data_IF_511585621923
#
_entry.id   IF_511585621923
#
_cell.length_a   1.000
_cell.length_b   1.000
_cell.length_c   1.000
_cell.angle_alpha   90.00
_cell.angle_beta   90.00
_cell.angle_gamma   90.00
#
_symmetry.space_group_name_H-M   'P 1'
#
loop_
_entity.id
_entity.type
_entity.pdbx_description
1 polymer ?
#
# COMPACT_ATOMS: atom_id res chain seq x y z
N UNK A 1 26.10 14.08 -13.94
CA UNK A 1 24.16 14.23 -13.34
C UNK A 1 23.43 13.06 -13.78
N UNK A 2 23.00 12.68 -12.66
CA UNK A 2 21.82 11.75 -12.57
C UNK A 2 20.23 12.79 -13.30
N UNK A 3 19.31 11.61 -14.21
CA UNK A 3 18.32 12.33 -14.37
C UNK A 3 17.56 11.32 -13.77
N UNK A 4 16.10 11.85 -12.92
CA UNK A 4 14.90 11.48 -12.46
C UNK A 4 14.42 10.17 -13.45
N UNK A 5 14.06 9.42 -13.03
CA UNK A 5 12.91 8.27 -13.55
C UNK A 5 11.64 8.88 -12.80
N UNK A 6 10.52 9.14 -14.03
CA UNK A 6 9.28 9.85 -14.24
C UNK A 6 8.59 8.51 -14.18
N UNK A 7 7.60 8.68 -12.70
CA UNK A 7 6.34 7.17 -12.44
C UNK A 7 5.11 8.21 -12.74
N UNK A 8 3.82 7.58 -13.01
CA UNK A 8 2.94 7.53 -13.17
C UNK A 8 2.45 7.74 -11.67
N UNK A 9 1.83 9.02 -11.19
CA UNK A 9 1.65 9.54 -9.54
C UNK A 9 0.11 9.57 -9.31
N UNK A 10 -0.19 9.42 -7.86
CA UNK A 10 -1.15 9.61 -7.60
C UNK A 10 -0.81 10.68 -6.15
N UNK A 11 -2.14 11.48 -5.59
CA UNK A 11 -1.82 12.36 -4.21
C UNK A 11 -3.31 11.84 -3.90
N UNK A 12 -4.48 10.95 -4.20
CA UNK A 12 -5.58 10.65 -3.66
C UNK A 12 -5.01 9.44 -2.73
N UNK A 13 -5.78 9.19 -1.21
CA UNK A 13 -5.61 8.62 -0.36
C UNK A 13 -6.45 7.45 -0.51
N UNK A 14 -5.85 6.35 -0.52
CA UNK A 14 -6.41 4.92 -1.09
C UNK A 14 -6.62 4.47 -2.67
N UNK A 15 -5.63 5.39 -2.72
CA UNK A 15 -6.42 5.01 -4.63
C UNK A 15 -5.05 4.16 -5.32
N UNK A 16 -5.66 3.32 -5.56
CA UNK A 16 -4.88 1.82 -5.92
C UNK A 16 -5.60 2.14 -7.59
N UNK A 17 -4.24 2.12 -8.82
CA UNK A 17 -4.76 2.26 -9.73
C UNK A 17 -5.17 0.94 -10.52
N UNK A 18 -6.36 1.23 -11.31
CA UNK A 18 -7.05 0.01 -12.07
C UNK A 18 -5.74 -0.23 -12.88
N UNK A 19 -6.53 -1.30 -13.67
CA UNK A 19 -5.71 -2.19 -14.85
C UNK A 19 -5.52 -1.52 -16.60
N UNK A 20 -6.57 -0.11 -16.63
CA UNK A 20 -5.44 0.53 -17.54
C UNK A 20 -4.86 1.41 -17.41
N UNK A 21 -5.06 1.64 -15.81
CA UNK A 21 -3.78 3.00 -15.43
C UNK A 21 -2.38 2.39 -15.83
N UNK A 22 -2.12 1.17 -15.82
CA UNK A 22 -0.81 0.95 -15.93
C UNK A 22 -0.78 -0.57 -17.15
N UNK A 23 0.67 0.17 -17.69
CA UNK A 23 0.81 -1.30 -18.73
C UNK A 23 1.28 -2.19 -17.84
N UNK A 24 1.60 -3.42 -18.32
CA UNK A 24 2.66 -4.23 -17.82
C UNK A 24 3.84 -3.52 -17.55
N UNK A 25 4.68 -4.11 -16.44
CA UNK A 25 5.74 -3.56 -16.02
C UNK A 25 6.28 -2.02 -15.67
N UNK A 26 4.79 -1.62 -15.88
CA UNK A 26 4.73 0.14 -15.79
C UNK A 26 4.81 -0.01 -14.11
N UNK A 27 5.36 1.43 -13.33
CA UNK A 27 5.32 1.43 -12.17
C UNK A 27 4.58 3.17 -11.70
N UNK A 28 3.57 2.71 -10.64
CA UNK A 28 2.88 4.01 -10.59
C UNK A 28 3.43 3.94 -8.44
N UNK A 29 3.01 5.64 -8.06
CA UNK A 29 3.31 5.65 -6.62
C UNK A 29 2.33 6.71 -6.48
N UNK A 30 1.57 6.22 -5.25
CA UNK A 30 0.49 6.68 -4.32
C UNK A 30 1.48 7.16 -3.18
N UNK A 31 1.59 8.57 -3.32
CA UNK A 31 2.43 9.65 -2.58
C UNK A 31 1.61 10.03 -1.12
N UNK A 32 0.10 9.64 -1.11
CA UNK A 32 -0.30 9.94 0.17
C UNK A 32 -0.19 8.72 0.76
N UNK A 33 0.03 7.71 0.21
CA UNK A 33 -0.23 6.10 1.08
C UNK A 33 1.29 5.63 0.96
N UNK A 34 1.99 6.16 0.33
CA UNK A 34 3.57 6.01 0.44
C UNK A 34 3.89 4.53 -0.48
N UNK A 35 2.47 3.88 -1.32
CA UNK A 35 2.73 2.86 -1.86
C UNK A 35 3.40 2.69 -3.05
N UNK A 36 3.94 1.84 -3.82
CA UNK A 36 4.44 1.65 -4.96
C UNK A 36 3.43 0.55 -5.42
N UNK A 37 2.96 0.48 -6.44
CA UNK A 37 1.96 -0.35 -7.57
C UNK A 37 2.30 -0.63 -9.08
N UNK A 38 2.50 -2.22 -9.54
CA UNK A 38 3.01 -2.05 -10.77
C UNK A 38 1.75 -3.25 -11.23
N UNK A 39 2.01 -3.72 -12.61
CA UNK A 39 1.18 -4.60 -13.21
C UNK A 39 1.34 -6.26 -13.33
N UNK A 40 1.15 -7.08 -13.68
CA UNK A 40 1.92 -8.25 -14.04
C UNK A 40 1.38 -8.50 -15.31
N UNK A 41 1.93 -9.32 -16.22
CA UNK A 41 1.33 -9.80 -17.40
C UNK A 41 0.43 -10.72 -17.32
N UNK A 42 -0.37 -11.43 -16.27
CA UNK A 42 -1.37 -11.69 -16.17
C UNK A 42 -2.97 -10.74 -15.81
N UNK A 43 -2.86 -9.54 -16.03
CA UNK A 43 -3.83 -8.29 -16.05
C UNK A 43 -4.07 -8.01 -14.38
N UNK A 44 -3.22 -8.37 -13.13
CA UNK A 44 -3.11 -8.15 -11.95
C UNK A 44 -2.33 -6.72 -11.35
N UNK A 45 -3.10 -6.19 -10.87
CA UNK A 45 -2.26 -4.80 -10.26
C UNK A 45 -1.68 -5.04 -8.75
N UNK A 46 -0.32 -5.10 -8.38
CA UNK A 46 -0.26 -5.69 -6.84
C UNK A 46 0.83 -4.24 -6.57
N UNK A 47 0.80 -4.30 -5.19
CA UNK A 47 1.59 -3.46 -4.23
C UNK A 47 3.17 -4.13 -4.77
N UNK A 48 3.63 -3.60 -4.97
CA UNK A 48 5.31 -3.56 -5.05
C UNK A 48 6.11 -3.22 -3.79
N UNK A 49 6.72 -4.08 -2.91
CA UNK A 49 7.08 -4.69 -1.42
C UNK A 49 6.10 -5.38 -0.35
N UNK A 50 6.33 -4.94 1.18
CA UNK A 50 5.31 -5.79 2.12
C UNK A 50 5.03 -4.18 2.62
N UNK A 51 3.15 -4.90 2.56
CA UNK A 51 2.52 -3.81 3.28
C UNK A 51 2.11 -4.46 4.46
N UNK A 52 1.76 -3.64 5.29
CA UNK A 52 1.05 -3.90 6.97
C UNK A 52 -0.24 -4.82 6.80
N UNK A 53 -1.02 -4.93 5.87
CA UNK A 53 -1.80 -6.23 5.90
C UNK A 53 -1.09 -7.32 5.52
N UNK A 54 0.09 -7.62 4.56
CA UNK A 54 0.81 -8.58 4.08
C UNK A 54 1.44 -9.30 5.40
N UNK A 55 1.85 -8.29 6.19
CA UNK A 55 2.50 -8.65 7.80
C UNK A 55 1.40 -9.44 8.41
N UNK A 56 -0.05 -8.39 8.79
CA UNK A 56 -0.85 -9.19 9.42
C UNK A 56 -1.17 -10.76 9.04
N UNK A 57 -1.90 -10.65 7.74
CA UNK A 57 -2.16 -11.77 7.48
C UNK A 57 -1.18 -13.46 7.63
N UNK A 58 0.36 -12.88 7.51
CA UNK A 58 1.06 -13.60 7.76
C UNK A 58 1.64 -14.43 8.78
N UNK A 59 1.70 -13.33 9.93
CA UNK A 59 2.01 -13.65 11.59
C UNK A 59 0.92 -13.43 12.20
N UNK A 60 -0.16 -12.72 12.07
CA UNK A 60 -1.76 -12.96 12.85
C UNK A 60 -0.75 -11.33 14.15
N UNK A 61 0.12 -10.70 13.67
CA UNK A 61 0.34 -9.10 14.07
C UNK A 61 -0.07 -8.01 13.35
N UNK A 62 -0.93 -7.34 14.94
CA UNK A 62 -1.40 -5.94 14.13
C UNK A 62 0.14 -4.94 14.21
N UNK A 63 0.60 -4.19 13.53
CA UNK A 63 1.44 -3.49 13.34
C UNK A 63 0.65 -2.71 14.52
N UNK A 64 1.54 -1.44 15.74
CA UNK A 64 1.11 -0.68 16.30
C UNK A 64 1.04 0.44 15.25
N UNK A 65 0.17 0.46 14.41
CA UNK A 65 -0.12 1.76 13.88
C UNK A 65 -1.02 2.27 14.66
N UNK A 66 -1.29 4.17 14.57
CA UNK A 66 -2.35 4.81 15.73
C UNK A 66 -3.65 4.25 15.96
N UNK A 67 -3.63 3.39 15.05
CA UNK A 67 -5.35 2.53 14.80
C UNK A 67 -5.52 1.33 15.51
N UNK A 68 -4.46 0.70 15.89
CA UNK A 68 -4.50 -0.69 16.64
C UNK A 68 -4.19 0.11 18.01
N UNK A 69 -3.83 0.51 18.82
CA UNK A 69 -3.29 1.45 20.37
C UNK A 69 -4.72 1.56 20.91
N UNK A 70 -5.80 2.21 19.46
CA UNK A 70 -7.25 2.40 19.54
C UNK A 70 -8.07 1.21 20.53
N UNK A 71 -7.46 -0.04 20.07
CA UNK A 71 -8.51 -1.27 20.02
C UNK A 71 -8.31 -1.83 21.01
N UNK A 72 -6.32 -1.85 21.75
CA UNK A 72 -5.91 -2.37 23.17
C UNK A 72 -6.77 -1.66 24.04
N UNK A 73 -6.70 -0.13 23.79
CA UNK A 73 -7.33 1.34 24.62
C UNK A 73 -9.29 0.69 25.36
N UNK A 74 -9.58 0.13 23.93
CA UNK A 74 -11.26 0.17 23.86
C UNK A 74 -11.33 -1.82 24.61
N UNK A 75 -10.24 -2.76 24.29
CA UNK A 75 -10.36 -3.49 25.80
C UNK A 75 -9.88 -3.55 27.22
N UNK A 76 -9.52 -2.62 27.30
CA UNK A 76 -8.73 -2.15 28.81
C UNK A 76 -10.55 -1.04 29.13
N UNK A 77 -11.05 -0.45 28.61
CA UNK A 77 -12.23 0.08 28.99
C UNK A 77 -13.45 -0.71 29.28
N UNK A 78 -13.25 -2.33 28.57
CA UNK A 78 -14.34 -2.93 28.47
C UNK A 78 -14.05 -4.10 29.69
N UNK A 79 -13.35 -4.23 30.61
CA UNK A 79 -12.68 -4.99 32.12
C UNK A 79 -13.19 -4.12 33.55
#
# INVERSE_FOLDING_TARGET
MAKPILLKKSTIPGRVPGTEDLEVGELALNTADRLLFSRHSDGTVFTVGVTASAVEAALGYMPADGAAIGQIAALLEAI
#
